data_IF_015230449378
#
_entry.id   IF_015230449378
#
_cell.length_a   1.000
_cell.length_b   1.000
_cell.length_c   1.000
_cell.angle_alpha   90.00
_cell.angle_beta   90.00
_cell.angle_gamma   90.00
#
_symmetry.space_group_name_H-M   'P 1'
#
loop_
_entity.id
_entity.type
_entity.pdbx_description
1 polymer ?
#
# COMPACT_ATOMS: atom_id res chain seq x y z
N UNK A 1 -10.45 6.86 -5.54
CA UNK A 1 -9.62 6.32 -4.33
C UNK A 1 -10.00 4.74 -4.30
N UNK A 2 -9.24 4.32 -4.21
CA UNK A 2 -8.77 2.81 -4.41
C UNK A 2 -8.46 2.44 -2.58
N UNK A 3 -9.37 1.65 -1.89
CA UNK A 3 -9.10 1.07 -0.96
C UNK A 3 -8.67 -0.20 -0.57
N UNK A 4 -7.54 -0.81 -0.68
CA UNK A 4 -7.08 -2.25 -0.81
C UNK A 4 -6.58 -2.60 1.02
N UNK A 5 -7.31 -3.73 1.60
CA UNK A 5 -7.69 -3.74 3.20
C UNK A 5 -6.86 -5.13 3.00
N UNK A 6 -5.47 -5.91 3.09
CA UNK A 6 -5.40 -7.46 3.32
C UNK A 6 -4.48 -7.25 4.67
N UNK A 7 -5.42 -7.32 6.00
CA UNK A 7 -4.46 -7.85 6.92
C UNK A 7 -3.54 -9.12 6.66
N UNK A 8 -2.09 -9.53 6.59
CA UNK A 8 -1.20 -10.33 6.55
C UNK A 8 -0.58 -10.45 7.58
N UNK A 9 -1.21 -10.88 8.90
CA UNK A 9 -0.06 -11.14 10.14
C UNK A 9 0.09 -12.36 10.31
N UNK A 10 0.46 -13.17 9.30
CA UNK A 10 0.56 -14.92 9.18
C UNK A 10 0.68 -15.24 7.97
N UNK A 11 1.67 -14.87 7.25
CA UNK A 11 1.80 -15.74 5.65
C UNK A 11 2.36 -16.94 6.31
N UNK A 12 2.28 -17.71 6.14
CA UNK A 12 3.09 -19.16 6.04
C UNK A 12 4.16 -19.04 4.81
N UNK A 13 5.18 -19.98 4.16
CA UNK A 13 6.14 -19.49 3.33
C UNK A 13 5.58 -19.85 2.20
N UNK A 14 4.58 -20.20 1.63
CA UNK A 14 3.93 -20.66 0.67
C UNK A 14 3.18 -19.59 0.39
N UNK A 15 2.47 -18.75 0.61
CA UNK A 15 1.42 -17.92 0.16
C UNK A 15 2.18 -16.71 -0.20
N UNK A 16 3.44 -16.60 -0.01
CA UNK A 16 4.06 -15.35 -0.41
C UNK A 16 4.60 -14.70 -1.61
N UNK A 17 4.29 -15.86 -2.80
CA UNK A 17 4.48 -15.54 -3.86
C UNK A 17 3.25 -14.99 -4.40
N UNK A 18 1.92 -15.19 -3.56
CA UNK A 18 0.35 -14.73 -4.02
C UNK A 18 0.44 -13.52 -3.05
N UNK A 19 0.62 -13.39 -2.22
CA UNK A 19 1.17 -11.74 -1.66
C UNK A 19 1.90 -10.63 -2.01
N UNK A 20 2.60 -11.42 -2.97
CA UNK A 20 4.06 -10.20 -3.47
C UNK A 20 3.09 -10.25 -4.67
N UNK A 21 2.60 -11.07 -5.92
CA UNK A 21 1.48 -10.68 -6.96
C UNK A 21 0.03 -10.06 -6.39
N UNK A 22 -0.14 -10.14 -5.58
CA UNK A 22 -1.28 -8.70 -4.96
C UNK A 22 -0.68 -7.44 -4.72
N UNK A 23 -0.04 -7.58 -4.31
CA UNK A 23 0.67 -6.09 -3.98
C UNK A 23 1.37 -5.24 -5.60
N UNK A 24 1.98 -6.02 -6.23
CA UNK A 24 1.45 -5.69 -7.78
C UNK A 24 1.17 -4.90 -8.76
N UNK A 25 -0.38 -6.21 -8.43
CA UNK A 25 -1.25 -5.97 -9.11
C UNK A 25 -2.25 -4.27 -8.00
N UNK A 26 -2.10 -4.31 -6.96
CA UNK A 26 -2.52 -3.06 -6.21
C UNK A 26 -2.29 -2.27 -6.47
N UNK A 27 -0.31 -2.04 -6.54
CA UNK A 27 0.74 -1.17 -6.99
C UNK A 27 0.16 -0.55 -8.30
N UNK A 28 -0.17 -1.59 -9.61
CA UNK A 28 -0.22 -1.22 -10.78
C UNK A 28 -1.36 -0.58 -11.20
N UNK A 29 -2.78 -1.13 -10.80
CA UNK A 29 -4.11 -0.29 -10.38
C UNK A 29 -3.84 1.17 -10.20
N UNK A 30 -3.07 0.94 -9.07
CA UNK A 30 -3.25 2.43 -8.22
C UNK A 30 -2.22 3.66 -8.68
N UNK A 31 -1.54 3.42 -9.16
CA UNK A 31 -0.72 4.70 -10.04
C UNK A 31 -0.91 5.17 -11.30
N UNK A 32 -2.41 5.15 -11.72
CA UNK A 32 -3.49 5.51 -12.10
C UNK A 32 -4.97 6.50 -11.23
N UNK A 33 -4.58 6.42 -9.81
CA UNK A 33 -5.18 7.03 -9.08
C UNK A 33 -4.37 8.13 -8.56
N UNK A 34 -5.49 9.41 -8.01
CA UNK A 34 -4.58 10.69 -7.38
C UNK A 34 -4.15 10.26 -6.13
N UNK A 35 -4.56 8.91 -5.25
CA UNK A 35 -3.83 8.17 -4.35
C UNK A 35 -4.35 6.86 -3.92
N UNK A 36 -3.27 6.58 -2.94
CA UNK A 36 -3.22 4.98 -2.55
C UNK A 36 -3.42 4.90 -0.96
N UNK A 37 -4.06 4.68 -0.47
CA UNK A 37 -4.05 5.00 1.23
C UNK A 37 -3.91 3.13 2.05
N UNK A 38 -3.23 2.91 2.35
CA UNK A 38 -2.91 1.46 3.38
C UNK A 38 -2.31 1.46 3.96
N UNK A 39 -2.85 0.55 5.01
CA UNK A 39 -2.49 0.50 6.68
C UNK A 39 -0.94 -0.28 6.75
N UNK A 40 -0.90 -0.88 5.63
CA UNK A 40 0.74 -1.77 5.77
C UNK A 40 1.59 -0.82 5.32
N UNK A 41 2.84 -0.79 6.24
CA UNK A 41 3.55 0.26 6.38
C UNK A 41 4.73 -0.65 5.09
N UNK A 42 5.06 -1.82 5.61
CA UNK A 42 5.72 -2.50 4.12
C UNK A 42 5.79 -2.22 3.12
N UNK A 43 3.89 -2.18 2.66
CA UNK A 43 3.33 -2.16 1.51
C UNK A 43 3.56 -0.51 1.27
N UNK A 44 3.18 0.41 1.93
CA UNK A 44 3.24 1.82 1.61
C UNK A 44 4.72 1.89 1.00
N UNK A 45 5.94 1.84 2.10
CA UNK A 45 7.23 1.90 1.91
C UNK A 45 7.89 1.59 0.68
N UNK A 46 7.12 0.01 0.11
CA UNK A 46 7.96 -0.38 -1.35
C UNK A 46 6.77 0.31 -2.38
N UNK A 47 5.55 0.77 -2.10
CA UNK A 47 5.13 1.62 -3.53
C UNK A 47 5.47 2.75 -3.61
N UNK A 48 6.05 3.90 -2.56
CA UNK A 48 6.69 4.81 -2.43
C UNK A 48 7.60 5.24 -3.45
N UNK A 49 8.23 3.51 -3.01
CA UNK A 49 9.65 3.88 -3.82
C UNK A 49 9.75 2.94 -5.24
N UNK A 50 9.28 2.40 -5.95
CA UNK A 50 8.18 2.19 -6.83
C UNK A 50 7.58 3.19 -7.52
N UNK A 51 6.96 4.38 -7.00
CA UNK A 51 6.40 5.42 -7.91
C UNK A 51 7.38 6.59 -8.29
N UNK A 52 8.17 6.56 -6.83
CA UNK A 52 9.18 7.54 -7.10
C UNK A 52 10.19 6.82 -8.18
N UNK A 53 10.92 5.89 -8.20
CA UNK A 53 11.42 5.42 -9.19
C UNK A 53 10.82 5.51 -10.35
N UNK A 54 10.03 5.37 -10.73
CA UNK A 54 9.15 5.49 -12.30
C UNK A 54 8.28 6.93 -12.43
N UNK A 55 8.92 7.59 -11.77
CA UNK A 55 7.87 9.30 -11.69
C UNK A 55 6.83 8.86 -11.85
N UNK A 56 5.83 8.31 -11.13
CA UNK A 56 4.47 8.08 -10.83
C UNK A 56 3.68 9.16 -9.62
N UNK A 57 2.87 9.90 -10.48
CA UNK A 57 2.40 11.26 -9.59
C UNK A 57 1.38 10.81 -8.69
N UNK A 58 0.95 9.29 -8.00
CA UNK A 58 0.24 9.46 -7.26
C UNK A 58 0.47 9.34 -5.95
N UNK A 59 -0.18 10.04 -4.97
CA UNK A 59 0.25 10.09 -3.56
C UNK A 59 0.20 9.07 -2.79
N UNK A 60 0.84 8.35 -1.95
CA UNK A 60 0.83 7.28 -1.39
C UNK A 60 1.02 7.71 0.17
N UNK A 61 -0.51 7.30 1.15
CA UNK A 61 0.01 7.44 2.22
C UNK A 61 -0.69 6.24 3.58
N UNK A 62 0.60 6.63 4.55
CA UNK A 62 -0.10 5.37 5.48
C UNK A 62 -1.16 5.39 6.48
N UNK A 63 -2.49 4.80 6.95
CA UNK A 63 -2.82 4.83 7.37
C UNK A 63 -2.68 4.71 8.84
N UNK A 64 -3.40 4.86 10.13
CA UNK A 64 -2.90 4.05 11.35
C UNK A 64 -4.74 4.80 12.10
N UNK A 65 -4.89 3.99 12.84
CA UNK A 65 -5.18 4.11 13.90
C UNK A 65 -4.55 4.55 15.35
N UNK A 66 -5.39 5.81 15.95
CA UNK A 66 -4.77 5.85 16.96
C UNK A 66 -5.71 6.79 17.77
N UNK A 67 -5.85 6.28 18.87
CA UNK A 67 -6.83 6.24 20.00
C UNK A 67 -7.82 6.76 19.08
N UNK A 68 -8.56 5.38 18.81
CA UNK A 68 -9.64 5.67 17.82
C UNK A 68 -10.11 6.29 16.74
N UNK A 69 -9.00 7.49 16.75
CA UNK A 69 -8.92 8.53 15.78
C UNK A 69 -8.08 7.89 13.79
N UNK A 70 -8.90 7.72 13.47
CA UNK A 70 -8.04 7.86 11.61
C UNK A 70 -7.07 8.96 11.71
N UNK A 71 -6.13 8.53 11.60
CA UNK A 71 -4.41 9.38 11.22
C UNK A 71 -4.41 8.97 9.64
N UNK A 72 -4.16 9.58 8.93
CA UNK A 72 -3.30 9.65 7.39
C UNK A 72 -2.40 10.01 7.36
N UNK A 73 -0.79 9.67 7.03
CA UNK A 73 0.90 10.38 7.03
C UNK A 73 1.17 9.73 5.45
N UNK A 74 0.80 11.12 4.81
CA UNK A 74 1.40 11.10 3.84
C UNK A 74 2.39 11.93 3.75
N UNK A 75 3.59 11.61 3.05
CA UNK A 75 5.09 12.21 3.35
C UNK A 75 5.29 12.33 1.42
#
# INVERSE_FOLDING_TARGET
MTMAYKTDSKLDRENRHIAAISDAAHASITSYANCLLSADEAFVSKVRAIYEFLGVSTEVALVTLVDDEIVVKSE
#
